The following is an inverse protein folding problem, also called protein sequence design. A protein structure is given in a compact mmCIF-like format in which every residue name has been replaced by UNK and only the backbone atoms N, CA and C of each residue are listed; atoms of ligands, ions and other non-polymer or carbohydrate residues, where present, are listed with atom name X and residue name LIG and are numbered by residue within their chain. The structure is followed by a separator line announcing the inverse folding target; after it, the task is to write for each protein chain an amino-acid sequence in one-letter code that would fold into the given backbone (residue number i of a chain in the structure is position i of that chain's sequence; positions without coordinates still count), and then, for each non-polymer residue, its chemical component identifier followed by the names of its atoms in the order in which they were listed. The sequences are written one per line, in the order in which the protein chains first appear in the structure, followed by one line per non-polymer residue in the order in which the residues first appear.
data_IF_349838931202
#
_entry.id   IF_349838931202
#
_cell.length_a   1.000
_cell.length_b   1.000
_cell.length_c   1.000
_cell.angle_alpha   90.00
_cell.angle_beta   90.00
_cell.angle_gamma   90.00
#
_symmetry.space_group_name_H-M   'P 1'
#
loop_
_entity.id
_entity.type
_entity.pdbx_description
1 polymer ?
#
# COMPACT_ATOMS: atom_id res chain seq x y z
N UNK A 1 12.38 -6.07 8.96
CA UNK A 1 13.24 -6.48 7.94
C UNK A 1 14.91 -5.66 8.52
N UNK A 2 14.55 -4.06 8.54
CA UNK A 2 15.47 -2.90 8.51
C UNK A 2 16.00 -3.34 10.11
N UNK A 3 15.53 -3.64 11.21
CA UNK A 3 16.65 -4.07 11.97
C UNK A 3 17.44 -5.23 12.20
N UNK A 4 17.28 -6.06 11.22
CA UNK A 4 18.45 -7.03 11.07
C UNK A 4 19.39 -6.87 9.81
N UNK A 5 18.70 -7.03 8.85
CA UNK A 5 19.40 -6.43 7.38
C UNK A 5 19.39 -5.35 6.70
N UNK A 6 19.19 -4.06 7.43
CA UNK A 6 19.33 -2.37 7.13
C UNK A 6 18.37 -2.41 5.86
N UNK A 7 18.36 -3.05 5.51
CA UNK A 7 17.81 -2.98 4.31
C UNK A 7 15.85 -3.75 3.70
N UNK A 8 15.40 -2.73 3.18
CA UNK A 8 13.80 -3.91 2.68
C UNK A 8 14.00 -4.18 1.58
N UNK A 9 13.41 -6.14 1.38
CA UNK A 9 13.57 -6.34 0.53
C UNK A 9 12.42 -6.15 -0.46
N UNK A 10 12.20 -5.89 -1.57
CA UNK A 10 11.49 -5.51 -2.69
C UNK A 10 11.61 -6.91 -3.40
N UNK A 11 10.32 -7.65 -3.31
CA UNK A 11 10.51 -8.71 -4.29
C UNK A 11 9.39 -9.10 -5.64
N UNK A 12 8.20 -8.38 -5.49
CA UNK A 12 7.07 -8.00 -6.20
C UNK A 12 7.39 -7.28 -7.75
N UNK A 13 7.96 -8.06 -8.84
CA UNK A 13 8.07 -6.80 -10.05
C UNK A 13 6.54 -6.96 -11.00
N UNK A 14 6.22 -5.93 -11.29
CA UNK A 14 4.95 -6.16 -12.17
C UNK A 14 5.62 -5.23 -13.64
N UNK A 15 5.23 -6.01 -14.62
CA UNK A 15 5.27 -5.37 -15.89
C UNK A 15 4.58 -5.76 -16.98
N UNK A 16 4.42 -4.75 -17.82
CA UNK A 16 3.73 -4.91 -18.75
C UNK A 16 4.17 -4.90 -20.76
N UNK A 17 4.47 -5.79 -21.19
CA UNK A 17 5.48 -5.33 -22.31
C UNK A 17 6.47 -5.16 -21.76
N UNK A 18 7.51 -3.81 -22.14
CA UNK A 18 8.99 -3.31 -21.91
C UNK A 18 8.68 -2.54 -20.35
N UNK A 19 7.55 -2.21 -20.30
CA UNK A 19 6.91 -1.30 -19.04
C UNK A 19 6.87 -2.01 -17.59
N UNK A 20 7.77 -1.64 -17.01
CA UNK A 20 7.75 -2.10 -15.47
C UNK A 20 7.62 -1.23 -14.84
N UNK A 21 6.39 -1.46 -13.63
CA UNK A 21 6.24 -0.87 -12.04
C UNK A 21 7.68 -0.78 -11.55
N UNK A 22 7.77 0.17 -10.66
CA UNK A 22 8.49 0.05 -9.26
C UNK A 22 8.23 -1.13 -8.19
N UNK A 23 9.76 -2.18 -8.14
CA UNK A 23 9.53 -2.97 -7.24
C UNK A 23 8.95 -2.40 -6.06
N UNK A 24 8.21 -3.70 -5.42
CA UNK A 24 7.47 -3.29 -4.05
C UNK A 24 7.76 -4.39 -3.33
N UNK A 25 7.57 -4.74 -1.67
CA UNK A 25 6.91 -5.60 -1.33
C UNK A 25 5.77 -5.22 -0.49
N UNK A 26 5.45 -6.91 -0.07
CA UNK A 26 3.54 -6.74 0.86
C UNK A 26 3.30 -5.77 1.58
N UNK A 27 4.37 -5.13 2.48
CA UNK A 27 4.21 -3.92 3.35
C UNK A 27 3.82 -2.36 2.44
N UNK A 28 4.17 -2.33 1.46
CA UNK A 28 4.11 -1.40 0.54
C UNK A 28 2.20 -1.56 0.04
N UNK A 29 2.05 -2.69 0.27
CA UNK A 29 0.71 -2.84 -0.87
C UNK A 29 -0.49 -2.76 0.21
N UNK A 30 0.31 -3.02 1.88
CA UNK A 30 -0.59 -3.15 2.61
C UNK A 30 -0.69 -1.76 3.02
N UNK A 31 0.19 -1.31 3.16
CA UNK A 31 0.17 0.40 3.45
C UNK A 31 -0.82 1.04 2.28
N UNK A 32 -0.33 0.67 1.06
CA UNK A 32 -0.92 1.42 -0.27
C UNK A 32 -3.11 1.37 -0.25
N UNK A 33 -3.04 0.02 0.25
CA UNK A 33 -4.60 -0.42 0.50
C UNK A 33 -5.27 0.21 1.97
N UNK A 34 -4.82 0.26 3.01
CA UNK A 34 -4.87 0.77 4.14
C UNK A 34 -5.05 2.58 3.99
N UNK A 35 -4.54 3.17 3.25
CA UNK A 35 -4.37 4.40 3.23
C UNK A 35 -5.37 4.84 1.94
N UNK A 36 -5.83 3.47 0.79
CA UNK A 36 -6.75 3.99 -0.18
C UNK A 36 -8.11 3.77 0.50
N UNK A 37 -8.49 2.57 1.31
CA UNK A 37 -9.55 2.63 2.35
C UNK A 37 -9.94 3.83 3.30
N UNK A 38 -8.86 4.42 3.58
CA UNK A 38 -8.70 5.83 4.54
C UNK A 38 -9.52 6.49 3.87
N UNK A 39 -8.41 6.97 2.92
CA UNK A 39 -9.11 8.00 1.64
C UNK A 39 -10.82 7.75 1.50
N UNK A 40 -11.01 6.30 0.93
CA UNK A 40 -12.17 6.38 0.79
C UNK A 40 -13.50 6.51 1.76
N UNK A 41 -13.13 6.21 3.22
CA UNK A 41 -14.12 6.41 4.66
C UNK A 41 -13.67 7.61 4.62
N UNK A 42 -12.85 8.68 3.96
CA UNK A 42 -12.83 10.49 4.37
C UNK A 42 -13.70 10.95 3.16
N UNK A 43 -13.82 10.62 2.10
CA UNK A 43 -14.49 10.73 0.52
C UNK A 43 -16.02 10.34 1.32
N UNK A 44 -16.25 8.84 1.02
CA UNK A 44 -17.49 8.64 0.97
C UNK A 44 -18.41 8.11 2.57
N UNK A 45 -17.41 8.22 3.75
CA UNK A 45 -18.12 7.75 5.09
C UNK A 45 -19.31 8.52 5.41
N UNK A 46 -20.42 7.99 5.43
CA UNK A 46 -21.40 8.79 6.14
C UNK A 46 -21.06 9.18 7.94
N UNK A 47 -20.97 10.16 8.33
CA UNK A 47 -21.22 10.58 9.64
C UNK A 47 -21.81 9.60 10.26
N UNK A 48 -21.36 8.49 11.15
CA UNK A 48 -22.03 8.08 12.03
C UNK A 48 -22.45 8.73 13.29
N UNK A 49 -23.81 8.84 13.18
CA UNK A 49 -24.56 9.59 14.14
C UNK A 49 -24.69 8.83 15.12
N UNK A 50 -23.39 9.09 15.99
CA UNK A 50 -23.53 8.41 17.57
C UNK A 50 -24.96 9.56 18.32
N UNK A 51 -25.50 8.76 18.41
CA UNK A 51 -26.65 9.10 19.55
C UNK A 51 -26.53 8.80 20.90
#
# INVERSE_FOLDING_TARGET
DRLRFGRVVDFIDLHIGAWHWPAFNVADAAITIGAGLWAYSILFGQETNET
#
